data_IF_682758465484
#
_entry.id   IF_682758465484
#
_cell.length_a   1.000
_cell.length_b   1.000
_cell.length_c   1.000
_cell.angle_alpha   90.00
_cell.angle_beta   90.00
_cell.angle_gamma   90.00
#
_symmetry.space_group_name_H-M   'P 1'
#
loop_
_entity.id
_entity.type
_entity.pdbx_description
1 polymer ?
#
# COMPACT_ATOMS: atom_id res chain seq x y z
N UNK A 1 -16.99 -26.36 -1.74
CA UNK A 1 -15.66 -25.37 -0.90
C UNK A 1 -15.36 -24.21 -2.23
N UNK A 2 -15.76 -22.84 -1.94
CA UNK A 2 -15.75 -22.17 -2.78
C UNK A 2 -14.64 -21.22 -2.45
N UNK A 3 -13.59 -21.33 -3.98
CA UNK A 3 -12.10 -20.79 -3.91
C UNK A 3 -12.83 -18.84 -3.92
N UNK A 4 -11.38 -18.18 -3.29
CA UNK A 4 -11.58 -17.12 -3.66
C UNK A 4 -10.87 -16.39 -3.91
N UNK A 5 -10.91 -16.24 -5.65
CA UNK A 5 -10.22 -15.87 -6.61
C UNK A 5 -9.99 -14.20 -6.64
N UNK A 6 -10.21 -13.22 -5.45
CA UNK A 6 -9.74 -11.66 -5.56
C UNK A 6 -8.29 -11.79 -5.23
N UNK A 7 -7.89 -11.26 -5.56
CA UNK A 7 -6.03 -10.96 -5.28
C UNK A 7 -5.91 -9.17 -5.75
N UNK A 8 -5.15 -9.11 -4.28
CA UNK A 8 -3.91 -7.71 -4.93
C UNK A 8 -3.35 -8.10 -5.77
N UNK A 9 -2.65 -7.67 -6.93
CA UNK A 9 -1.66 -8.10 -8.09
C UNK A 9 -0.79 -7.65 -7.69
N UNK A 10 -0.40 -6.25 -7.80
CA UNK A 10 0.48 -5.47 -7.14
C UNK A 10 0.31 -4.26 -6.37
N UNK A 11 1.45 -3.91 -5.65
CA UNK A 11 1.12 -2.70 -4.93
C UNK A 11 2.64 -1.77 -5.62
N UNK A 12 2.73 -0.39 -6.07
CA UNK A 12 4.15 0.15 -6.52
C UNK A 12 3.80 0.85 -6.06
N UNK A 13 5.05 1.90 -5.34
CA UNK A 13 5.05 3.12 -5.28
C UNK A 13 5.66 4.29 -6.16
N UNK A 14 4.87 5.40 -6.44
CA UNK A 14 5.47 6.33 -7.19
C UNK A 14 5.71 7.43 -6.95
N UNK A 15 6.19 8.77 -7.21
CA UNK A 15 6.09 9.84 -6.52
C UNK A 15 5.06 10.63 -7.04
N UNK A 16 4.69 11.89 -6.44
CA UNK A 16 3.99 12.85 -6.54
C UNK A 16 4.09 13.85 -7.65
N UNK A 17 5.18 13.30 -8.53
CA UNK A 17 5.54 14.14 -9.88
C UNK A 17 4.69 13.79 -11.05
N UNK A 18 4.81 14.65 -11.63
CA UNK A 18 3.80 15.05 -13.46
C UNK A 18 4.07 13.37 -14.00
N UNK A 19 4.94 12.70 -13.91
CA UNK A 19 5.22 11.53 -14.43
C UNK A 19 4.60 10.75 -13.46
N UNK A 20 3.46 10.14 -13.25
CA UNK A 20 3.08 9.36 -12.29
C UNK A 20 2.75 7.99 -13.58
N UNK A 21 3.46 7.29 -14.14
CA UNK A 21 3.64 6.11 -14.89
C UNK A 21 4.89 5.22 -14.76
N UNK A 22 6.02 5.90 -13.96
CA UNK A 22 7.18 5.22 -12.63
C UNK A 22 7.18 5.05 -12.03
N UNK A 23 7.32 3.97 -11.31
CA UNK A 23 7.68 3.54 -10.44
C UNK A 23 8.74 4.00 -9.70
N UNK A 24 8.83 4.61 -8.73
CA UNK A 24 9.82 4.53 -6.99
C UNK A 24 9.62 3.95 -6.44
N UNK A 25 10.85 3.38 -6.55
CA UNK A 25 11.62 2.72 -5.27
C UNK A 25 12.03 3.25 -4.17
N UNK A 26 12.73 3.83 -3.95
CA UNK A 26 13.48 4.51 -3.71
C UNK A 26 13.62 6.43 -2.79
N UNK A 27 13.35 6.65 -1.74
CA UNK A 27 12.59 8.10 -2.09
C UNK A 27 13.99 8.83 -0.99
N UNK A 28 14.28 10.56 -1.10
CA UNK A 28 15.34 10.73 -0.35
C UNK A 28 14.60 11.77 0.48
N UNK A 29 15.21 12.17 2.08
CA UNK A 29 14.96 13.02 2.63
C UNK A 29 15.96 13.55 3.56
N UNK A 30 15.89 15.26 3.43
CA UNK A 30 17.01 16.02 4.16
C UNK A 30 17.08 15.86 5.73
N UNK A 31 16.13 15.19 6.02
CA UNK A 31 16.08 15.97 7.92
C UNK A 31 14.85 13.96 8.38
N UNK A 32 15.15 13.55 9.14
CA UNK A 32 14.39 12.49 9.38
C UNK A 32 13.91 13.06 11.07
N UNK A 33 12.85 12.87 11.86
CA UNK A 33 11.53 12.09 11.26
C UNK A 33 10.92 13.26 10.22
N UNK A 34 10.98 12.33 8.75
CA UNK A 34 10.56 13.22 7.60
C UNK A 34 8.47 12.81 7.49
N UNK A 35 8.01 13.78 6.87
CA UNK A 35 7.44 14.19 6.42
C UNK A 35 6.66 14.11 4.67
N UNK A 36 5.97 13.31 3.98
CA UNK A 36 5.73 13.49 2.91
C UNK A 36 4.87 12.43 2.39
N UNK A 37 4.44 12.75 1.05
CA UNK A 37 3.55 12.07 0.83
C UNK A 37 3.71 11.20 -0.11
N UNK A 38 3.05 9.70 -0.40
CA UNK A 38 3.87 8.77 -0.93
C UNK A 38 2.07 8.68 -1.95
N UNK A 39 2.06 8.31 -3.32
CA UNK A 39 1.34 7.47 -3.57
C UNK A 39 1.65 6.15 -4.07
N UNK A 40 0.60 5.32 -4.06
CA UNK A 40 0.99 3.73 -4.33
C UNK A 40 -0.41 3.82 -5.41
N UNK A 41 0.13 3.16 -6.42
CA UNK A 41 -0.67 2.28 -7.50
C UNK A 41 -1.33 0.79 -6.99
N UNK A 42 -2.43 0.23 -6.92
CA UNK A 42 -2.81 -0.99 -6.60
C UNK A 42 -3.72 -1.33 -7.47
N UNK A 43 -3.15 -2.73 -8.34
CA UNK A 43 -4.12 -3.26 -9.08
C UNK A 43 -4.40 -4.61 -8.41
N UNK A 44 -5.30 -4.93 -8.88
CA UNK A 44 -6.45 -6.10 -8.02
C UNK A 44 -7.26 -6.39 -9.34
N UNK A 45 -7.45 -8.06 -9.26
CA UNK A 45 -8.06 -9.03 -10.13
C UNK A 45 -9.00 -9.94 -9.04
N UNK A 46 -9.48 -10.52 -10.38
CA UNK A 46 -10.46 -11.46 -9.72
C UNK A 46 -11.75 -10.88 -8.69
N UNK A 47 -11.87 -9.79 -8.93
CA UNK A 47 -13.32 -8.98 -8.16
C UNK A 47 -14.33 -9.43 -8.36
N UNK A 48 -15.38 -9.95 -7.80
CA UNK A 48 -16.79 -10.11 -8.19
C UNK A 48 -17.14 -8.96 -8.74
N UNK A 49 -18.65 -8.78 -9.81
CA UNK A 49 -19.17 -7.62 -10.16
C UNK A 49 -20.23 -7.21 -9.28
N UNK A 50 -20.22 -6.23 -9.21
CA UNK A 50 -21.92 -5.11 -8.37
C UNK A 50 -21.53 -5.55 -6.87
N UNK A 51 -19.86 -5.33 -6.66
CA UNK A 51 -19.73 -6.08 -4.83
C UNK A 51 -18.80 -4.82 -4.69
N UNK A 52 -18.80 -4.72 -3.39
CA UNK A 52 -17.94 -3.81 -2.82
C UNK A 52 -16.85 -4.30 -1.78
N UNK A 53 -15.77 -3.97 -1.82
CA UNK A 53 -14.66 -4.35 -1.11
C UNK A 53 -13.98 -3.11 -0.11
N UNK A 54 -13.41 -3.20 0.62
CA UNK A 54 -12.52 -2.66 1.19
C UNK A 54 -10.93 -2.68 1.30
N UNK A 55 -10.50 -1.52 0.32
CA UNK A 55 -9.02 -2.18 1.08
C UNK A 55 -8.16 -1.03 1.79
N UNK A 56 -7.40 -1.78 2.54
CA UNK A 56 -6.50 -1.17 3.76
C UNK A 56 -4.79 -1.10 3.21
N UNK A 57 -4.20 -0.05 3.00
CA UNK A 57 -2.76 0.22 2.72
C UNK A 57 -2.05 0.60 4.15
N UNK A 58 -1.00 -0.24 4.54
CA UNK A 58 -0.26 0.01 6.10
C UNK A 58 1.34 0.04 5.49
N UNK A 59 2.11 1.36 6.21
CA UNK A 59 2.71 1.28 5.73
C UNK A 59 4.24 1.42 7.60
N UNK A 60 4.87 0.43 7.23
CA UNK A 60 5.34 0.22 8.05
C UNK A 60 7.22 -0.42 8.20
N UNK A 61 7.93 0.43 9.15
CA UNK A 61 9.28 0.63 9.03
C UNK A 61 9.59 -0.99 8.99
N UNK A 62 10.54 -1.60 8.21
CA UNK A 62 10.45 -2.92 8.12
C UNK A 62 12.24 -3.08 9.19
N UNK A 63 13.18 -2.42 8.32
CA UNK A 63 14.19 -2.30 8.88
C UNK A 63 14.86 -0.64 9.33
N UNK A 64 15.38 0.60 10.17
CA UNK A 64 15.30 1.58 9.81
C UNK A 64 17.23 1.43 10.45
N UNK A 65 18.14 2.58 10.12
CA UNK A 65 19.49 3.07 10.29
C UNK A 65 19.61 4.71 10.54
N UNK A 66 19.45 4.67 11.58
CA UNK A 66 19.48 5.97 12.33
C UNK A 66 20.58 6.54 12.59
N UNK A 67 21.93 6.24 13.02
CA UNK A 67 23.37 6.22 11.98
C UNK A 67 23.72 5.07 11.12
N UNK A 68 24.62 5.73 10.23
CA UNK A 68 25.26 4.76 9.60
C UNK A 68 25.86 3.47 10.00
N UNK A 69 25.58 2.37 9.62
CA UNK A 69 26.12 0.84 10.15
C UNK A 69 25.27 0.59 11.10
N UNK A 70 24.40 1.62 11.52
CA UNK A 70 23.13 1.17 13.20
C UNK A 70 22.08 0.67 12.40
N UNK A 71 21.64 -0.37 13.25
CA UNK A 71 19.86 -0.70 12.50
C UNK A 71 19.59 -0.72 13.74
N UNK A 72 18.18 0.21 13.70
CA UNK A 72 17.56 0.15 15.03
C UNK A 72 15.68 -0.47 14.28
N UNK A 73 15.28 -0.73 15.41
CA UNK A 73 13.47 -1.40 15.24
C UNK A 73 12.63 -1.04 15.79
N UNK A 74 11.77 0.17 15.43
CA UNK A 74 10.69 0.42 15.93
C UNK A 74 9.22 -0.51 16.73
N UNK A 75 9.03 0.04 17.99
CA UNK A 75 8.21 -0.70 18.84
C UNK A 75 7.07 -0.98 17.05
N UNK A 76 6.03 -1.98 17.73
CA UNK A 76 5.02 -2.08 17.37
C UNK A 76 4.01 -1.14 17.61
N UNK A 77 3.13 -1.29 16.53
CA UNK A 77 2.46 0.21 16.49
C UNK A 77 2.17 1.50 15.65
N UNK A 78 3.95 1.20 15.13
CA UNK A 78 4.11 2.36 14.76
C UNK A 78 4.45 2.29 12.93
N UNK A 79 3.08 2.74 12.65
CA UNK A 79 2.62 2.60 11.08
C UNK A 79 1.39 3.53 11.09
N UNK A 80 1.75 3.90 9.37
CA UNK A 80 0.92 4.93 8.56
C UNK A 80 0.35 4.02 8.19
N UNK A 81 -1.48 4.30 7.74
CA UNK A 81 -2.45 3.79 7.03
C UNK A 81 -3.43 4.51 6.61
N UNK A 82 -4.41 3.85 5.69
CA UNK A 82 -5.54 4.57 5.09
C UNK A 82 -6.14 3.37 4.30
N UNK A 83 -7.55 3.67 4.25
CA UNK A 83 -8.53 2.41 4.21
C UNK A 83 -9.37 3.21 2.74
N UNK A 84 -9.97 2.60 2.03
CA UNK A 84 -10.56 3.05 0.55
C UNK A 84 -11.57 2.24 0.17
N UNK A 85 -12.83 2.52 -0.41
CA UNK A 85 -13.79 1.49 -0.58
C UNK A 85 -13.37 1.41 -2.24
N UNK A 86 -13.87 -0.05 -2.64
CA UNK A 86 -13.91 -0.19 -3.90
C UNK A 86 -15.12 -0.87 -4.20
N UNK A 87 -15.46 -0.24 -5.45
CA UNK A 87 -17.05 -0.70 -5.78
C UNK A 87 -16.92 -1.13 -7.18
N UNK A 88 -17.18 -2.51 -7.83
CA UNK A 88 -17.46 -3.06 -9.08
C UNK A 88 -18.70 -3.08 -9.64
N UNK A 89 -19.90 -2.25 -9.37
CA UNK A 89 -20.60 -1.48 -9.44
C UNK A 89 -20.73 -1.55 -11.01
N UNK A 90 -21.91 -1.78 -12.06
CA UNK A 90 -21.79 -2.09 -13.60
C UNK A 90 -20.68 -2.30 -13.89
N UNK A 91 -20.01 -3.75 -13.45
CA UNK A 91 -18.95 -4.48 -14.27
C UNK A 91 -19.36 -5.75 -14.84
N UNK A 92 -19.09 -6.00 -15.63
CA UNK A 92 -19.83 -7.02 -16.87
C UNK A 92 -19.17 -7.83 -17.47
N UNK A 93 -17.84 -8.40 -16.57
CA UNK A 93 -17.26 -9.13 -17.06
C UNK A 93 -17.27 -10.72 -16.38
N UNK A 94 -17.26 -11.74 -17.17
CA UNK A 94 -17.92 -12.75 -16.23
C UNK A 94 -16.81 -13.44 -16.11
N UNK A 95 -15.42 -13.12 -16.33
CA UNK A 95 -14.48 -14.17 -15.35
C UNK A 95 -13.88 -13.38 -14.03
N UNK A 96 -14.76 -12.19 -13.09
CA UNK A 96 -14.41 -11.23 -12.22
C UNK A 96 -13.48 -9.58 -13.33
N UNK A 97 -13.74 -8.71 -11.85
CA UNK A 97 -13.28 -7.39 -12.37
C UNK A 97 -12.08 -7.19 -12.32
N UNK A 98 -11.49 -6.65 -13.00
CA UNK A 98 -9.92 -5.93 -12.16
C UNK A 98 -9.65 -4.69 -12.63
N UNK A 99 -9.18 -3.94 -11.84
CA UNK A 99 -8.78 -2.73 -12.08
C UNK A 99 -7.71 -2.23 -11.09
N UNK A 100 -7.24 -1.08 -11.44
CA UNK A 100 -5.84 -0.12 -10.15
C UNK A 100 -6.70 0.91 -9.77
N UNK A 101 -5.98 1.45 -8.55
CA UNK A 101 -6.09 2.28 -7.87
C UNK A 101 -5.44 3.25 -7.53
N UNK A 102 -5.36 4.56 -7.54
CA UNK A 102 -4.08 5.24 -7.08
C UNK A 102 -4.95 5.62 -5.12
N UNK A 103 -3.98 5.09 -4.43
CA UNK A 103 -4.17 6.15 -2.97
C UNK A 103 -2.89 6.69 -2.52
N UNK A 104 -3.36 7.97 -1.83
CA UNK A 104 -2.38 9.00 -1.81
C UNK A 104 -2.25 8.68 -0.18
N UNK A 105 -1.25 8.59 0.59
CA UNK A 105 -1.22 8.68 1.41
C UNK A 105 -0.51 10.29 2.39
N UNK A 106 -1.32 10.94 2.45
CA UNK A 106 -0.79 12.24 2.59
C UNK A 106 -0.02 12.50 3.78
N UNK A 107 1.11 13.02 3.98
CA UNK A 107 1.94 13.51 4.87
C UNK A 107 2.22 12.47 5.79
N UNK A 108 2.70 11.33 5.26
CA UNK A 108 3.06 10.62 6.71
C UNK A 108 4.33 10.39 7.36
N UNK A 109 5.13 9.92 8.40
CA UNK A 109 5.79 10.42 9.27
C UNK A 109 6.90 8.93 9.08
N UNK A 110 7.83 9.31 8.32
CA UNK A 110 8.76 8.29 8.47
C UNK A 110 10.16 8.48 9.42
N UNK A 111 10.52 7.93 10.52
CA UNK A 111 11.54 8.39 11.42
C UNK A 111 12.53 8.28 10.97
N UNK A 112 12.96 7.27 10.26
CA UNK A 112 14.35 7.26 9.44
C UNK A 112 14.99 6.43 8.49
N UNK A 113 16.10 6.79 8.04
CA UNK A 113 16.06 6.46 6.57
C UNK A 113 15.89 4.77 6.74
N UNK A 114 15.86 3.80 6.30
CA UNK A 114 15.67 2.54 6.19
C UNK A 114 14.81 1.87 4.68
N UNK A 115 14.38 0.65 5.05
CA UNK A 115 13.85 -0.69 4.76
C UNK A 115 12.44 -0.01 5.16
N UNK A 116 11.18 0.07 4.45
CA UNK A 116 9.63 0.52 4.41
C UNK A 116 8.61 -1.14 3.85
N UNK A 117 7.74 -1.21 4.32
CA UNK A 117 7.20 -2.06 3.53
C UNK A 117 5.36 -1.52 3.52
N UNK A 118 5.14 -2.07 2.60
CA UNK A 118 3.49 -1.04 2.22
C UNK A 118 2.92 -2.66 2.23
N UNK A 119 1.78 -2.81 3.35
CA UNK A 119 0.68 -3.91 3.01
C UNK A 119 -0.05 -3.82 2.81
N UNK A 120 -1.09 -3.87 1.56
CA UNK A 120 -2.27 -4.37 1.19
C UNK A 120 -3.36 -5.03 1.93
N UNK A 121 -4.40 -5.11 2.39
CA UNK A 121 -5.37 -6.47 2.75
C UNK A 121 -6.51 -5.70 2.21
N UNK A 122 -7.12 -6.87 1.19
CA UNK A 122 -8.61 -6.81 0.53
C UNK A 122 -9.53 -7.21 1.99
N UNK A 123 -10.61 -6.48 1.99
CA UNK A 123 -11.27 -7.06 2.57
C UNK A 123 -12.75 -7.10 1.98
N UNK A 124 -13.48 -7.42 2.33
CA UNK A 124 -15.09 -7.89 1.82
C UNK A 124 -16.23 -7.03 2.80
N UNK A 125 -16.94 -6.53 2.35
CA UNK A 125 -17.81 -5.40 2.95
C UNK A 125 -19.26 -5.55 3.53
N UNK A 126 -18.38 -6.85 4.44
CA UNK A 126 -19.33 -7.43 5.37
C UNK A 126 -18.75 -7.38 7.02
N UNK A 127 -19.81 -7.62 7.56
CA UNK A 127 -19.45 -6.54 9.49
C UNK A 127 -18.39 -7.03 10.35
N UNK A 128 -17.87 -8.85 9.64
CA UNK A 128 -16.78 -8.80 10.47
C UNK A 128 -15.19 -8.35 9.44
N UNK A 129 -15.85 -8.10 8.48
CA UNK A 129 -14.65 -8.09 7.38
C UNK A 129 -13.68 -8.40 7.11
N UNK A 130 -13.78 -9.73 6.39
CA UNK A 130 -14.02 -10.69 6.02
C UNK A 130 -12.55 -10.44 5.09
N UNK A 131 -10.91 -10.86 5.58
CA UNK A 131 -9.59 -10.60 4.93
C UNK A 131 -10.17 -11.31 3.24
N UNK A 132 -9.70 -11.44 2.54
CA UNK A 132 -10.17 -12.21 1.19
C UNK A 132 -8.46 -11.99 0.64
N UNK A 133 -7.56 -11.12 1.02
CA UNK A 133 -6.14 -11.39 0.35
C UNK A 133 -5.19 -10.25 0.72
N UNK A 134 -4.02 -10.40 0.85
CA UNK A 134 -2.99 -9.75 1.17
C UNK A 134 -1.69 -9.68 0.47
N UNK A 135 -1.22 -8.31 0.25
CA UNK A 135 0.10 -8.71 -0.59
C UNK A 135 0.84 -7.35 0.65
N UNK A 136 2.29 -7.40 0.21
CA UNK A 136 3.09 -6.87 0.43
C UNK A 136 4.18 -6.34 -0.66
N UNK A 137 4.92 -5.11 -0.32
CA UNK A 137 5.70 -4.70 -1.32
C UNK A 137 6.55 -4.22 -0.71
N UNK A 138 8.18 -3.21 -1.01
CA UNK A 138 8.53 -2.77 -0.50
C UNK A 138 9.10 -1.08 -0.92
N UNK A 139 9.84 -0.18 -0.40
CA UNK A 139 10.71 1.06 -0.89
C UNK A 139 11.39 1.32 0.04
N UNK A 140 12.66 2.23 0.13
CA UNK A 140 13.77 2.53 0.80
C UNK A 140 13.60 4.08 0.95
N UNK A 141 14.18 4.42 2.31
CA UNK A 141 13.93 6.11 2.07
C UNK A 141 15.41 6.42 2.63
N UNK A 142 15.79 7.15 1.82
CA UNK A 142 17.60 7.53 2.02
C UNK A 142 17.77 8.58 2.49
N UNK A 143 18.95 9.26 3.48
CA UNK A 143 19.13 10.94 3.46
C UNK A 143 19.75 11.30 2.12
N UNK A 144 19.34 12.12 2.12
CA UNK A 144 19.98 13.56 1.20
C UNK A 144 21.62 13.79 1.87
#
# INVERSE_FOLDING_TARGET
MQVNLERISFITPFSDSEDQTQPKLSFECVNFPAQFSINFRVGMVGLKPNTRYQLGLFVIPAHLFIKEGQEFQLPDGTQESVSVNIDTKDSNMATGASGQVVITLNEIRLPGKGLYSVTGVLHANDSIKTVLHKNESFFTVDKL
#
